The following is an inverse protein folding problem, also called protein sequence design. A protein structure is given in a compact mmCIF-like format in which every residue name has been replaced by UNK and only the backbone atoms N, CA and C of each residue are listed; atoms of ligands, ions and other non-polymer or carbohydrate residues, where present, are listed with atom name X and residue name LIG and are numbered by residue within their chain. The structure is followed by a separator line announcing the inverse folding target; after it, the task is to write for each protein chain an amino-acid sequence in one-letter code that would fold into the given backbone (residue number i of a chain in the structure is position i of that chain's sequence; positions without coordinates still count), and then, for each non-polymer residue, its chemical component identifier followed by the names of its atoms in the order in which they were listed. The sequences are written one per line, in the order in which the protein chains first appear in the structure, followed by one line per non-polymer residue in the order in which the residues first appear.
data_IF_005220155419
#
_entry.id   IF_005220155419
#
_cell.length_a   1.000
_cell.length_b   1.000
_cell.length_c   1.000
_cell.angle_alpha   90.00
_cell.angle_beta   90.00
_cell.angle_gamma   90.00
#
_symmetry.space_group_name_H-M   'P 1'
#
loop_
_entity.id
_entity.type
_entity.pdbx_description
1 polymer ?
#
# COMPACT_ATOMS: atom_id res chain seq x y z
N UNK A 1 18.34 13.53 32.24
CA UNK A 1 18.05 12.25 31.10
C UNK A 1 19.37 11.12 31.40
N UNK A 2 20.01 11.42 31.31
CA UNK A 2 21.28 10.34 32.03
C UNK A 2 21.34 9.48 33.16
N UNK A 3 20.18 9.60 34.30
CA UNK A 3 19.70 9.16 35.14
C UNK A 3 19.00 8.37 35.07
N UNK A 4 17.61 8.72 34.13
CA UNK A 4 16.63 7.68 33.64
C UNK A 4 16.85 6.57 32.86
N UNK A 5 17.59 7.01 31.86
CA UNK A 5 17.99 5.42 31.44
C UNK A 5 19.27 4.23 31.68
N UNK A 6 20.32 5.10 32.85
CA UNK A 6 20.89 4.68 33.60
C UNK A 6 19.76 3.85 34.54
N UNK A 7 18.85 3.85 35.32
CA UNK A 7 17.60 3.46 35.68
C UNK A 7 17.02 2.49 35.38
N UNK A 8 16.53 2.81 33.73
CA UNK A 8 15.72 2.01 32.89
C UNK A 8 16.79 0.35 32.96
N UNK A 9 17.84 1.34 32.11
CA UNK A 9 18.95 -0.33 32.39
C UNK A 9 19.15 -1.02 33.37
N UNK A 10 19.31 -0.65 34.53
CA UNK A 10 19.07 -1.39 35.79
C UNK A 10 18.05 -2.40 36.07
N UNK A 11 17.13 -1.61 35.77
CA UNK A 11 15.59 -2.24 35.75
C UNK A 11 15.55 -3.00 34.80
N UNK A 12 15.76 -3.06 33.86
CA UNK A 12 15.78 -4.54 32.65
C UNK A 12 17.11 -5.28 33.02
N UNK A 13 18.21 -5.16 33.67
CA UNK A 13 18.75 -6.51 33.89
C UNK A 13 18.44 -7.26 35.10
N UNK A 14 17.50 -6.25 35.77
CA UNK A 14 16.63 -7.12 37.09
C UNK A 14 16.20 -8.23 36.87
N UNK A 15 14.70 -7.86 36.01
CA UNK A 15 13.75 -8.82 35.70
C UNK A 15 14.18 -9.31 34.17
N UNK A 16 15.48 -9.96 33.72
CA UNK A 16 15.42 -9.76 32.28
C UNK A 16 14.62 -10.45 30.99
N UNK A 17 13.96 -11.72 32.29
CA UNK A 17 12.91 -12.61 31.52
C UNK A 17 11.91 -11.70 30.95
N UNK A 18 11.18 -11.07 32.35
CA UNK A 18 9.83 -10.41 32.49
C UNK A 18 9.71 -9.48 31.45
N UNK A 19 11.19 -8.57 31.37
CA UNK A 19 11.20 -7.37 30.51
C UNK A 19 11.63 -7.89 28.99
N UNK A 20 12.17 -8.77 28.68
CA UNK A 20 12.49 -9.32 27.25
C UNK A 20 11.13 -10.18 26.84
N UNK A 21 10.39 -10.62 27.57
CA UNK A 21 8.58 -10.69 26.89
C UNK A 21 8.03 -9.85 26.72
N UNK A 22 7.83 -8.63 27.07
CA UNK A 22 7.48 -7.48 27.01
C UNK A 22 8.25 -6.77 26.24
N UNK A 23 8.89 -6.82 25.72
CA UNK A 23 9.81 -5.84 24.70
C UNK A 23 9.81 -6.98 23.45
N UNK A 24 9.95 -8.20 23.62
CA UNK A 24 9.65 -8.84 22.19
C UNK A 24 8.27 -8.99 21.85
N UNK A 25 7.38 -8.81 22.93
CA UNK A 25 5.89 -9.19 22.50
C UNK A 25 5.48 -7.79 21.60
N UNK A 26 5.58 -6.84 22.18
CA UNK A 26 5.79 -5.52 21.75
C UNK A 26 6.27 -5.18 19.98
N UNK A 27 7.53 -6.16 20.21
CA UNK A 27 8.26 -5.50 18.89
C UNK A 27 7.21 -6.89 17.83
N UNK A 28 7.17 -7.78 18.30
CA UNK A 28 6.30 -8.39 17.08
C UNK A 28 5.09 -7.93 16.65
N UNK A 29 4.54 -7.24 17.76
CA UNK A 29 2.93 -6.99 17.69
C UNK A 29 3.05 -5.60 17.16
N UNK A 30 3.80 -4.56 17.05
CA UNK A 30 4.23 -3.34 16.11
C UNK A 30 4.67 -3.51 14.83
N UNK A 31 5.66 -4.61 14.43
CA UNK A 31 6.13 -5.37 13.31
C UNK A 31 4.86 -5.94 12.20
N UNK A 32 4.02 -6.26 13.27
CA UNK A 32 3.26 -6.78 12.18
C UNK A 32 1.86 -5.49 11.98
N UNK A 33 1.26 -4.61 12.65
CA UNK A 33 1.08 -3.47 12.83
C UNK A 33 1.33 -2.79 11.83
N UNK A 34 3.19 -2.53 11.77
CA UNK A 34 3.49 -1.65 10.69
C UNK A 34 3.36 -2.28 9.54
N UNK A 35 3.53 -3.70 9.23
CA UNK A 35 3.66 -4.84 7.78
C UNK A 35 2.11 -4.68 7.24
N UNK A 36 0.66 -4.62 7.92
CA UNK A 36 -0.72 -4.36 7.50
C UNK A 36 -0.73 -2.89 7.73
N UNK A 37 -0.23 -1.83 8.08
CA UNK A 37 -0.39 -0.18 8.31
C UNK A 37 0.07 0.20 6.70
N UNK A 38 1.22 -0.34 6.63
CA UNK A 38 2.16 0.49 5.09
C UNK A 38 1.55 -0.25 4.17
N UNK A 39 1.08 -1.59 4.08
CA UNK A 39 0.57 -2.67 2.97
C UNK A 39 -1.11 -1.71 2.80
N UNK A 40 -1.68 -1.31 3.79
CA UNK A 40 -3.36 -0.95 3.49
C UNK A 40 -2.52 0.28 3.14
N UNK A 41 -2.13 1.43 3.74
CA UNK A 41 -1.57 2.70 2.91
C UNK A 41 -1.45 2.61 1.94
N UNK A 42 -0.35 1.86 1.29
CA UNK A 42 0.11 1.71 0.25
C UNK A 42 -1.23 1.36 -1.28
N UNK A 43 -2.37 0.48 -1.03
CA UNK A 43 -3.36 -0.07 -1.37
C UNK A 43 -4.43 1.29 -1.25
N UNK A 44 -4.45 2.65 -0.39
CA UNK A 44 -5.29 3.52 -0.02
C UNK A 44 -4.78 4.32 -1.32
N UNK A 45 -3.29 4.82 -1.27
CA UNK A 45 -2.79 6.31 -2.15
C UNK A 45 -2.45 5.24 -3.33
N UNK A 46 -2.76 4.56 -3.67
CA UNK A 46 -2.56 3.84 -5.59
C UNK A 46 -2.97 4.94 -6.05
N UNK A 47 -1.91 5.22 -6.89
CA UNK A 47 -1.71 6.62 -7.68
C UNK A 47 -2.15 7.77 -7.67
N UNK A 48 -1.81 8.08 -6.37
CA UNK A 48 -2.16 9.87 -5.64
C UNK A 48 -0.79 10.26 -5.88
N UNK A 49 0.57 9.84 -6.31
CA UNK A 49 1.59 9.86 -7.23
C UNK A 49 1.86 10.71 -8.18
N UNK A 50 0.96 10.40 -9.45
CA UNK A 50 0.17 11.30 -10.06
C UNK A 50 0.32 12.70 -9.79
N UNK A 51 1.08 13.61 -11.06
CA UNK A 51 0.58 14.99 -10.88
C UNK A 51 -0.36 15.19 -11.42
N UNK A 52 -1.05 14.80 -12.12
CA UNK A 52 -2.81 15.40 -12.77
C UNK A 52 -3.49 13.98 -11.96
N UNK A 53 -3.37 13.22 -11.48
CA UNK A 53 -3.83 12.61 -10.61
C UNK A 53 -5.26 12.50 -10.78
N UNK A 54 -5.78 14.07 -9.87
CA UNK A 54 -6.71 14.52 -9.88
C UNK A 54 -7.71 14.81 -10.70
N UNK A 55 -7.30 15.59 -11.65
CA UNK A 55 -8.05 15.43 -13.03
C UNK A 55 -8.08 14.10 -13.97
N UNK A 56 -7.00 13.10 -13.86
CA UNK A 56 -7.44 12.03 -14.79
C UNK A 56 -8.57 11.11 -14.57
N UNK A 57 -9.23 10.82 -15.95
CA UNK A 57 -10.73 10.24 -15.31
C UNK A 57 -10.47 9.22 -16.74
N UNK A 58 -11.23 7.89 -16.87
CA UNK A 58 -11.13 6.57 -17.49
C UNK A 58 -12.89 7.26 -17.74
N UNK A 59 -13.00 7.03 -19.06
CA UNK A 59 -14.26 7.30 -19.22
C UNK A 59 -15.36 5.53 -19.27
N UNK A 60 -16.23 5.04 -18.45
CA UNK A 60 -16.95 4.10 -18.36
C UNK A 60 -18.36 4.32 -18.94
N UNK A 61 -18.62 3.45 -19.53
CA UNK A 61 -20.34 2.77 -19.96
C UNK A 61 -21.42 2.77 -18.86
N UNK A 62 -22.34 2.26 -18.78
CA UNK A 62 -23.51 2.03 -18.08
C UNK A 62 -22.70 0.67 -17.65
N UNK A 63 -23.16 0.24 -16.00
CA UNK A 63 -22.27 -1.15 -15.13
C UNK A 63 -20.83 -1.21 -14.91
N UNK A 64 -20.44 -0.24 -15.37
CA UNK A 64 -19.35 -0.05 -15.26
C UNK A 64 -18.07 -0.65 -16.45
N UNK A 65 -18.59 -0.79 -17.28
CA UNK A 65 -18.19 -1.10 -18.74
C UNK A 65 -17.00 -0.19 -18.70
N UNK A 66 -15.63 -0.26 -19.30
CA UNK A 66 -14.57 0.34 -19.71
C UNK A 66 -14.19 0.39 -20.71
N UNK A 67 -14.81 -0.25 -21.48
CA UNK A 67 -14.38 -0.86 -22.98
C UNK A 67 -14.86 0.26 -24.16
N UNK A 68 -14.43 1.19 -24.68
CA UNK A 68 -14.84 2.26 -25.80
C UNK A 68 -13.99 1.68 -27.06
N UNK A 69 -14.74 2.94 -28.28
CA UNK A 69 -14.20 2.58 -29.48
C UNK A 69 -13.02 3.68 -29.57
N UNK A 70 -12.27 3.16 -30.62
CA UNK A 70 -10.85 4.20 -30.76
C UNK A 70 -11.36 5.18 -30.96
N UNK A 71 -12.57 5.68 -32.24
CA UNK A 71 -12.85 6.93 -32.77
C UNK A 71 -13.47 7.95 -31.76
N UNK A 72 -13.95 7.61 -30.37
CA UNK A 72 -14.14 8.17 -29.07
C UNK A 72 -13.47 9.53 -28.93
N UNK A 73 -11.65 8.66 -28.91
CA UNK A 73 -10.93 9.70 -28.43
C UNK A 73 -10.90 10.72 -29.14
N UNK A 74 -10.69 10.56 -30.38
CA UNK A 74 -10.60 12.22 -31.67
C UNK A 74 -11.67 12.86 -31.66
N UNK A 75 -12.77 12.07 -31.16
CA UNK A 75 -13.87 12.92 -30.95
C UNK A 75 -14.14 14.29 -30.05
N UNK A 76 -13.70 13.32 -28.94
CA UNK A 76 -13.20 14.12 -27.85
C UNK A 76 -12.42 15.24 -27.97
N UNK A 77 -11.26 15.10 -28.76
CA UNK A 77 -10.28 15.95 -29.30
C UNK A 77 -10.94 17.13 -29.59
N UNK A 78 -11.85 17.05 -30.66
CA UNK A 78 -12.34 17.55 -31.49
C UNK A 78 -13.49 18.64 -30.97
N UNK A 79 -13.64 18.22 -29.83
CA UNK A 79 -15.87 18.51 -29.95
C UNK A 79 -15.86 18.86 -28.04
N UNK A 80 -14.55 18.04 -27.57
CA UNK A 80 -15.21 18.52 -25.67
C UNK A 80 -13.98 19.55 -25.39
N UNK A 81 -14.18 20.56 -25.26
CA UNK A 81 -13.53 21.63 -24.94
C UNK A 81 -12.99 21.44 -23.54
N UNK A 82 -13.62 20.83 -22.50
CA UNK A 82 -13.65 20.80 -21.14
C UNK A 82 -12.28 19.81 -20.80
N UNK A 83 -11.93 18.93 -22.26
CA UNK A 83 -10.59 17.90 -21.77
C UNK A 83 -9.24 18.70 -22.38
N UNK A 84 -8.64 18.50 -21.58
CA UNK A 84 -7.10 19.25 -21.82
C UNK A 84 -6.36 18.38 -23.11
N UNK A 85 -6.60 17.11 -22.73
CA UNK A 85 -5.87 15.74 -23.12
C UNK A 85 -6.47 14.47 -23.00
N UNK A 86 -6.64 13.63 -24.48
CA UNK A 86 -7.12 12.64 -24.27
C UNK A 86 -6.19 11.39 -24.23
N UNK A 87 -6.46 9.97 -23.98
CA UNK A 87 -5.38 9.00 -24.45
C UNK A 87 -6.53 7.34 -24.20
N UNK A 88 -6.21 6.84 -25.70
CA UNK A 88 -6.73 5.84 -25.78
C UNK A 88 -5.69 4.72 -25.22
N UNK A 89 -5.69 3.35 -24.56
CA UNK A 89 -5.18 2.45 -24.24
C UNK A 89 -5.91 1.14 -24.76
N UNK A 90 -5.35 -0.08 -24.88
CA UNK A 90 -5.25 -1.29 -25.69
C UNK A 90 -4.00 -2.11 -24.73
N UNK A 91 -4.14 -3.49 -24.29
CA UNK A 91 -3.60 -4.06 -24.39
C UNK A 91 -3.20 -5.02 -25.47
N UNK A 92 -2.32 -5.82 -26.07
CA UNK A 92 -2.41 -6.79 -27.13
C UNK A 92 -3.55 -7.94 -26.38
N UNK A 93 -3.52 -8.90 -27.31
CA UNK A 93 -4.78 -10.00 -26.52
C UNK A 93 -3.82 -11.00 -26.41
N UNK A 94 -2.82 -10.82 -26.80
CA UNK A 94 -1.83 -12.54 -26.48
C UNK A 94 -0.33 -11.53 -25.92
N UNK A 95 -0.06 -12.12 -24.97
CA UNK A 95 1.39 -11.78 -24.55
C UNK A 95 2.17 -11.80 -26.22
N UNK A 96 3.09 -10.78 -26.29
CA UNK A 96 3.67 -11.27 -27.16
C UNK A 96 4.96 -11.79 -26.54
N UNK A 97 6.27 -12.56 -27.91
CA UNK A 97 7.46 -12.85 -27.29
C UNK A 97 8.04 -11.88 -27.93
N UNK A 98 9.02 -11.13 -26.90
CA UNK A 98 10.37 -10.30 -27.27
C UNK A 98 11.61 -10.95 -27.01
N UNK A 99 12.26 -10.89 -27.81
CA UNK A 99 14.20 -11.43 -28.28
C UNK A 99 14.71 -10.27 -28.54
N UNK A 100 15.56 -10.04 -27.95
CA UNK A 100 17.03 -8.91 -27.82
C UNK A 100 18.34 -9.64 -28.71
N UNK A 101 18.67 -9.82 -29.75
CA UNK A 101 19.62 -10.41 -30.72
C UNK A 101 19.65 -11.83 -30.35
N UNK A 102 20.83 -12.36 -30.05
CA UNK A 102 20.50 -14.13 -29.17
C UNK A 102 20.30 -14.14 -28.21
N UNK A 103 19.77 -13.46 -26.78
CA UNK A 103 19.20 -14.10 -25.96
C UNK A 103 17.93 -14.61 -26.44
N UNK A 104 17.69 -15.47 -25.07
CA UNK A 104 16.21 -16.41 -25.27
C UNK A 104 15.02 -15.54 -25.40
N UNK A 105 14.06 -16.12 -25.90
CA UNK A 105 12.90 -14.99 -26.08
C UNK A 105 11.89 -14.85 -24.80
N UNK A 106 11.80 -14.06 -24.06
CA UNK A 106 10.56 -14.01 -23.39
C UNK A 106 9.63 -13.50 -23.58
N UNK A 107 8.26 -13.99 -22.70
CA UNK A 107 6.59 -13.73 -23.51
C UNK A 107 6.36 -12.56 -22.16
N UNK A 108 6.16 -11.37 -22.44
CA UNK A 108 5.75 -10.17 -21.36
C UNK A 108 4.51 -9.61 -22.48
N UNK A 109 3.91 -8.78 -21.09
CA UNK A 109 2.68 -7.82 -21.59
C UNK A 109 3.27 -6.88 -22.63
N UNK A 110 2.62 -6.58 -23.35
CA UNK A 110 2.39 -5.31 -24.06
C UNK A 110 1.21 -4.04 -23.95
N UNK A 111 1.17 -2.80 -24.12
CA UNK A 111 0.45 -2.33 -24.09
C UNK A 111 0.45 -0.88 -25.02
N UNK A 112 -0.69 -0.68 -25.55
CA UNK A 112 -0.30 0.61 -26.37
C UNK A 112 -1.08 1.75 -26.27
N UNK A 113 -0.66 2.82 -26.11
CA UNK A 113 -1.02 3.92 -26.11
C UNK A 113 -0.86 5.11 -26.59
N UNK A 114 -1.99 6.25 -27.02
CA UNK A 114 -1.54 7.21 -27.50
C UNK A 114 -0.02 8.18 -27.23
N UNK A 115 0.27 8.95 -27.74
CA UNK A 115 1.34 9.79 -27.46
C UNK A 115 1.49 10.97 -26.50
N UNK A 116 -0.05 11.26 -25.84
CA UNK A 116 -0.33 11.75 -25.03
C UNK A 116 -0.30 11.17 -22.96
N UNK A 117 -0.09 9.88 -23.33
CA UNK A 117 -0.03 9.03 -22.30
C UNK A 117 1.08 9.98 -21.21
N UNK A 118 2.21 10.38 -21.69
CA UNK A 118 2.49 10.87 -20.52
C UNK A 118 2.35 12.11 -19.86
N UNK A 119 1.52 13.04 -20.55
CA UNK A 119 1.00 14.22 -20.24
C UNK A 119 -0.26 13.95 -19.19
N UNK A 120 -0.93 12.73 -18.87
CA UNK A 120 -1.85 12.01 -18.19
C UNK A 120 -0.70 11.79 -17.03
N UNK A 121 -0.29 10.60 -17.21
CA UNK A 121 0.04 9.84 -15.79
C UNK A 121 1.87 9.86 -15.96
N UNK A 122 2.32 10.28 -14.55
CA UNK A 122 3.28 10.51 -14.43
C UNK A 122 4.51 9.36 -14.30
N UNK A 123 5.41 9.00 -15.08
CA UNK A 123 6.49 8.37 -15.06
C UNK A 123 8.08 9.07 -15.17
N UNK A 124 9.07 8.02 -14.81
CA UNK A 124 10.17 8.79 -14.58
C UNK A 124 11.04 7.52 -15.58
N UNK A 125 12.01 8.51 -16.90
CA UNK A 125 12.69 7.73 -17.17
C UNK A 125 13.97 7.37 -16.53
N UNK A 126 14.67 6.06 -16.76
CA UNK A 126 15.83 5.98 -16.17
C UNK A 126 17.17 6.08 -17.56
N UNK A 127 16.59 5.68 -18.93
CA UNK A 127 17.12 6.38 -20.24
C UNK A 127 16.31 6.83 -20.93
N UNK A 128 16.71 7.61 -21.88
CA UNK A 128 15.47 7.92 -22.92
C UNK A 128 15.35 9.20 -22.46
N UNK A 129 14.16 9.89 -23.40
CA UNK A 129 13.29 11.53 -22.71
C UNK A 129 12.21 10.51 -22.87
N UNK A 130 11.42 10.92 -22.16
CA UNK A 130 9.98 10.38 -21.87
C UNK A 130 8.73 11.41 -22.82
N UNK A 131 9.18 12.49 -23.08
CA UNK A 131 8.07 13.03 -23.55
C UNK A 131 7.51 13.12 -25.72
N UNK A 132 8.87 12.54 -25.80
CA UNK A 132 9.08 11.89 -27.23
C UNK A 132 9.00 10.71 -26.92
N UNK A 133 9.04 9.68 -26.08
CA UNK A 133 9.08 8.48 -26.17
C UNK A 133 7.98 7.41 -26.99
N UNK A 134 7.06 8.29 -27.08
CA UNK A 134 5.70 7.46 -28.11
C UNK A 134 5.58 8.36 -29.52
N UNK A 135 6.06 9.22 -29.32
CA UNK A 135 6.00 9.74 -30.76
C UNK A 135 6.25 8.96 -32.33
N UNK A 136 7.44 8.06 -32.19
CA UNK A 136 7.59 7.65 -33.56
C UNK A 136 7.02 6.16 -33.30
N UNK A 137 5.92 5.90 -34.75
CA UNK A 137 6.07 4.35 -34.79
C UNK A 137 7.00 3.17 -34.77
N UNK A 138 7.00 2.09 -34.48
CA UNK A 138 7.75 0.86 -33.92
C UNK A 138 8.72 1.28 -33.08
N UNK A 139 8.16 1.95 -32.28
CA UNK A 139 9.42 2.19 -30.98
C UNK A 139 8.52 1.54 -29.75
N UNK A 140 9.50 1.46 -28.45
CA UNK A 140 8.83 0.90 -27.57
C UNK A 140 9.46 1.69 -26.16
N UNK A 141 8.74 1.66 -25.25
CA UNK A 141 9.02 2.05 -23.75
C UNK A 141 9.06 0.79 -23.24
N UNK A 142 10.03 0.21 -22.17
CA UNK A 142 10.27 -0.60 -21.13
C UNK A 142 10.27 -0.81 -20.15
N UNK A 143 9.85 -1.34 -18.92
CA UNK A 143 9.96 -0.87 -17.36
C UNK A 143 11.75 -1.62 -17.41
N UNK A 144 12.10 -1.02 -16.26
CA UNK A 144 13.54 -1.36 -16.04
C UNK A 144 13.51 -3.15 -16.02
N UNK A 145 12.72 -3.60 -15.22
CA UNK A 145 12.98 -4.75 -15.26
C UNK A 145 13.19 -5.76 -16.60
N UNK A 146 11.66 -5.82 -17.39
CA UNK A 146 11.91 -6.08 -18.59
C UNK A 146 13.41 -5.60 -19.57
N UNK A 147 13.67 -4.48 -19.25
CA UNK A 147 14.95 -4.22 -19.95
C UNK A 147 16.34 -5.04 -19.38
N UNK A 148 16.58 -5.00 -18.01
CA UNK A 148 17.57 -5.89 -17.40
C UNK A 148 16.94 -7.51 -17.77
N UNK A 149 16.01 -7.87 -17.96
CA UNK A 149 15.75 -8.88 -18.44
C UNK A 149 16.48 -9.14 -19.94
N UNK A 150 16.05 -8.36 -20.80
CA UNK A 150 16.06 -8.40 -22.64
C UNK A 150 17.65 -8.27 -22.83
N UNK A 151 18.29 -7.38 -21.86
CA UNK A 151 19.44 -6.69 -22.42
C UNK A 151 20.86 -6.87 -21.07
N UNK A 152 20.29 -7.81 -20.18
CA UNK A 152 21.48 -7.48 -18.88
C UNK A 152 21.53 -6.25 -18.35
N UNK A 153 22.90 -5.82 -18.07
CA UNK A 153 23.32 -5.07 -17.64
C UNK A 153 23.49 -3.87 -18.55
N UNK A 154 23.68 -4.13 -19.61
CA UNK A 154 23.60 -2.92 -20.62
C UNK A 154 22.68 -1.70 -21.15
N UNK A 155 23.38 -1.02 -21.25
CA UNK A 155 21.70 0.15 -21.53
C UNK A 155 20.90 -0.34 -23.35
N UNK A 156 19.72 -0.35 -22.40
CA UNK A 156 18.93 -0.21 -23.76
C UNK A 156 18.16 0.29 -24.61
N UNK A 157 18.77 1.76 -24.40
CA UNK A 157 18.28 2.99 -25.42
C UNK A 157 18.83 2.82 -26.60
N UNK A 158 17.86 2.66 -27.72
CA UNK A 158 18.25 3.12 -28.96
C UNK A 158 18.62 1.27 -29.43
N UNK A 159 18.51 0.55 -28.92
CA UNK A 159 18.43 -1.62 -29.37
C UNK A 159 17.49 -2.22 -29.74
N UNK A 160 17.39 -2.70 -30.68
CA UNK A 160 15.87 -3.20 -31.17
C UNK A 160 15.79 -4.54 -30.50
N UNK A 161 14.73 -4.76 -30.54
CA UNK A 161 14.05 -6.01 -30.19
C UNK A 161 13.00 -6.43 -31.22
N UNK A 162 13.15 -7.81 -31.23
CA UNK A 162 12.16 -8.66 -32.11
C UNK A 162 10.81 -8.76 -31.07
N UNK A 163 9.61 -8.78 -31.70
CA UNK A 163 8.49 -8.77 -31.48
C UNK A 163 7.35 -9.91 -31.97
N UNK A 164 7.53 -11.22 -31.64
CA UNK A 164 6.60 -12.52 -32.49
C UNK A 164 6.92 -12.78 -33.47
N UNK A 165 8.12 -12.34 -33.64
CA UNK A 165 9.15 -12.91 -34.89
C UNK A 165 8.85 -12.29 -35.78
N UNK A 166 8.19 -11.40 -36.28
CA UNK A 166 7.45 -10.67 -37.31
C UNK A 166 8.51 -9.14 -37.08
N UNK A 167 8.38 -8.42 -36.30
CA UNK A 167 8.30 -6.99 -36.03
C UNK A 167 9.54 -6.69 -35.61
N UNK A 168 10.30 -5.61 -35.80
CA UNK A 168 11.44 -5.16 -35.10
C UNK A 168 11.10 -3.79 -34.72
N UNK A 169 10.56 -3.34 -32.77
CA UNK A 169 10.94 -2.13 -32.40
C UNK A 169 12.05 -1.73 -31.59
N UNK A 170 12.24 -0.59 -32.00
CA UNK A 170 13.67 0.30 -30.66
C UNK A 170 13.07 0.87 -30.06
N UNK A 171 13.74 0.33 -28.98
CA UNK A 171 14.16 0.94 -27.76
C UNK A 171 13.74 2.42 -27.64
N UNK A 172 12.58 3.26 -27.20
CA UNK A 172 12.58 4.94 -27.55
C UNK A 172 12.81 5.34 -25.64
N UNK A 173 12.37 4.68 -24.63
CA UNK A 173 13.03 4.82 -23.28
C UNK A 173 12.74 3.57 -22.43
N UNK A 174 13.05 3.78 -20.76
CA UNK A 174 13.18 2.84 -20.20
C UNK A 174 12.95 3.74 -18.57
N UNK A 175 11.78 3.03 -18.33
CA UNK A 175 10.77 3.63 -17.08
C UNK A 175 11.49 2.61 -15.92
N UNK A 176 11.38 4.02 -14.77
CA UNK A 176 11.93 3.32 -14.00
C UNK A 176 10.25 2.66 -13.11
N UNK A 177 11.03 1.49 -12.00
CA UNK A 177 9.42 1.21 -11.35
C UNK A 177 8.68 2.21 -10.66
N UNK A 178 7.55 2.16 -11.16
CA UNK A 178 6.33 3.42 -9.88
C UNK A 178 7.19 2.93 -8.23
N UNK A 179 7.25 4.15 -8.02
CA UNK A 179 7.65 4.69 -6.88
C UNK A 179 6.26 4.07 -5.57
N UNK A 180 4.91 4.02 -5.77
CA UNK A 180 3.88 3.41 -5.57
C UNK A 180 3.08 2.60 -6.24
N UNK A 181 1.74 2.32 -5.65
CA UNK A 181 0.75 1.59 -6.34
C UNK A 181 0.46 2.22 -7.63
N UNK A 182 0.01 1.64 -8.80
CA UNK A 182 -0.72 2.31 -9.69
C UNK A 182 -1.64 1.23 -10.06
N UNK A 183 -2.87 1.34 -10.56
CA UNK A 183 -3.75 0.68 -11.49
C UNK A 183 -3.36 0.59 -13.05
N UNK A 184 -2.00 1.19 -13.37
CA UNK A 184 -2.08 0.47 -14.63
C UNK A 184 -0.39 -0.37 -14.52
N UNK A 185 -0.75 -1.47 -14.89
CA UNK A 185 0.19 -2.66 -14.98
C UNK A 185 0.83 -2.70 -16.05
N UNK A 186 1.92 -2.72 -16.77
CA UNK A 186 2.65 -2.69 -17.91
C UNK A 186 3.88 -2.84 -17.68
N UNK A 187 5.03 -4.22 -18.35
CA UNK A 187 6.04 -3.90 -18.50
C UNK A 187 6.39 -3.19 -19.79
N UNK A 188 6.08 -2.92 -20.97
CA UNK A 188 6.22 -2.23 -22.26
C UNK A 188 5.09 -1.63 -22.52
N UNK A 189 5.26 -0.87 -23.30
CA UNK A 189 4.40 0.73 -23.67
C UNK A 189 4.77 0.65 -25.73
N UNK A 190 3.53 0.81 -26.04
CA UNK A 190 4.26 1.48 -27.64
C UNK A 190 3.43 2.13 -28.09
N UNK A 191 3.30 3.15 -28.88
CA UNK A 191 2.58 3.76 -29.49
C UNK A 191 1.07 3.41 -30.12
N UNK A 192 -0.27 3.60 -30.47
CA UNK A 192 -1.35 3.25 -30.80
C UNK A 192 -0.77 3.03 -32.49
N UNK A 193 -0.05 4.13 -33.30
CA UNK A 193 0.90 3.78 -34.36
C UNK A 193 1.31 2.49 -34.78
N UNK A 194 2.19 1.66 -33.63
CA UNK A 194 2.72 0.74 -33.92
C UNK A 194 1.41 -0.41 -34.24
N UNK A 195 0.43 -0.38 -32.89
CA UNK A 195 -0.42 -1.03 -32.91
C UNK A 195 -1.09 -1.42 -34.16
N UNK A 196 -1.65 -0.41 -35.14
CA UNK A 196 -1.91 -0.76 -36.27
C UNK A 196 -1.10 -1.68 -37.24
N UNK A 197 0.35 -1.40 -36.99
CA UNK A 197 1.04 -2.06 -38.16
C UNK A 197 1.55 -3.70 -37.27
N UNK A 198 1.45 -3.95 -36.03
CA UNK A 198 1.77 -5.15 -35.59
C UNK A 198 0.55 -6.45 -35.02
N UNK A 199 -0.53 -5.33 -35.38
CA UNK A 199 -1.99 -6.18 -35.55
C UNK A 199 -3.09 -5.61 -36.33
N UNK A 200 -2.71 -5.77 -37.47
CA UNK A 200 -3.62 -4.78 -38.73
C UNK A 200 -4.64 -5.61 -38.68
N UNK A 201 -5.46 -5.20 -37.57
CA UNK A 201 -7.73 -5.69 -37.10
C UNK A 201 -8.00 -3.94 -38.18
N UNK A 202 -7.59 -4.36 -39.03
CA UNK A 202 -7.86 -2.67 -40.33
C UNK A 202 -8.74 -1.61 -39.75
N UNK A 203 -10.32 -1.75 -39.10
CA UNK A 203 -10.85 -1.07 -38.90
C UNK A 203 -11.46 -0.27 -37.54
N UNK A 204 -10.65 -1.32 -36.70
CA UNK A 204 -11.04 -0.66 -35.01
C UNK A 204 -10.68 0.89 -34.54
N UNK A 205 -9.74 1.53 -35.51
CA UNK A 205 -9.50 2.50 -34.98
C UNK A 205 -10.64 3.87 -36.32
N UNK A 206 -11.43 3.14 -37.03
CA UNK A 206 -12.42 3.87 -37.85
C UNK A 206 -13.95 3.90 -37.37
N UNK A 207 -13.95 3.03 -36.75
CA UNK A 207 -15.30 2.46 -36.70
C UNK A 207 -16.16 2.01 -35.28
N UNK A 208 -17.28 2.63 -35.06
CA UNK A 208 -17.81 2.57 -33.74
C UNK A 208 -18.10 1.12 -32.97
N UNK A 209 -17.92 0.47 -33.82
CA UNK A 209 -18.11 -0.95 -33.38
C UNK A 209 -17.14 -1.68 -32.55
N UNK A 210 -16.17 -1.24 -32.51
CA UNK A 210 -15.37 -1.95 -31.89
C UNK A 210 -14.70 -1.28 -30.94
N UNK A 211 -15.01 -2.52 -29.59
CA UNK A 211 -14.62 -1.56 -28.35
C UNK A 211 -13.71 -2.27 -27.20
N UNK A 212 -12.84 -1.92 -28.04
CA UNK A 212 -11.14 -2.57 -27.91
C UNK A 212 -10.15 -1.81 -26.64
N UNK A 213 -10.82 -0.12 -26.94
CA UNK A 213 -9.80 0.54 -25.95
C UNK A 213 -10.36 1.08 -24.76
N UNK A 214 -9.57 1.33 -23.56
CA UNK A 214 -9.97 2.37 -22.48
C UNK A 214 -9.37 3.92 -22.44
N UNK A 215 -10.56 4.59 -22.85
CA UNK A 215 -10.09 5.87 -23.28
C UNK A 215 -9.99 7.18 -21.63
N UNK A 216 -9.03 6.80 -21.38
CA UNK A 216 -8.71 7.90 -20.49
C UNK A 216 -9.03 10.14 -20.85
N UNK A 217 -9.22 10.66 -19.52
CA UNK A 217 -9.48 12.47 -20.31
C UNK A 217 -8.60 13.23 -19.00
N UNK A 218 -8.17 13.92 -19.53
CA UNK A 218 -7.41 14.99 -18.73
C UNK A 218 -8.49 15.89 -18.63
N UNK A 219 -9.19 16.78 -17.79
CA UNK A 219 -10.02 17.56 -17.58
C UNK A 219 -9.23 18.75 -17.02
N UNK A 220 -9.44 20.13 -17.97
CA UNK A 220 -9.29 21.28 -17.12
C UNK A 220 -9.43 21.73 -15.55
N UNK A 221 -8.51 22.78 -15.15
CA UNK A 221 -8.74 22.81 -13.98
C UNK A 221 -10.66 23.73 -13.99
N UNK A 222 -11.12 23.34 -13.11
CA UNK A 222 -12.51 23.51 -12.55
C UNK A 222 -13.57 23.19 -13.32
N UNK A 223 -13.69 22.53 -14.28
CA UNK A 223 -14.76 21.62 -15.17
C UNK A 223 -15.31 20.52 -14.26
N UNK A 224 -16.91 20.06 -14.15
CA UNK A 224 -17.60 19.11 -13.51
C UNK A 224 -17.73 17.95 -14.71
N UNK A 225 -16.79 16.80 -14.04
CA UNK A 225 -16.89 15.66 -14.68
C UNK A 225 -18.02 15.17 -15.06
N UNK A 226 -19.40 15.34 -14.20
CA UNK A 226 -20.87 14.77 -14.71
C UNK A 226 -20.91 15.58 -16.13
N UNK A 227 -21.17 16.59 -15.95
CA UNK A 227 -21.50 17.66 -17.55
C UNK A 227 -20.52 16.98 -18.20
N UNK A 228 -19.62 16.72 -18.27
CA UNK A 228 -18.28 16.46 -19.04
C UNK A 228 -18.58 15.03 -19.68
N UNK A 229 -18.88 13.85 -18.20
CA UNK A 229 -19.40 13.16 -19.44
C UNK A 229 -20.50 12.45 -20.34
N UNK A 230 -21.73 13.93 -19.86
CA UNK A 230 -22.57 13.60 -20.41
C UNK A 230 -22.57 14.31 -21.96
N UNK A 231 -21.67 15.23 -22.17
CA UNK A 231 -21.15 15.66 -23.44
C UNK A 231 -20.29 14.57 -24.30
N UNK A 232 -19.37 14.04 -23.27
CA UNK A 232 -18.64 12.64 -24.28
C UNK A 232 -19.63 11.73 -24.95
N UNK A 233 -20.82 11.26 -23.65
CA UNK A 233 -21.64 10.34 -24.34
C UNK A 233 -22.80 10.91 -25.36
N UNK A 234 -22.37 11.79 -25.34
CA UNK A 234 -23.66 12.20 -26.95
C UNK A 234 -23.05 12.26 -28.08
N UNK A 235 -21.56 12.00 -28.10
CA UNK A 235 -20.56 11.81 -29.30
C UNK A 235 -20.52 10.40 -29.97
N UNK A 236 -21.80 9.50 -29.41
CA UNK A 236 -22.04 8.07 -29.52
C UNK A 236 -23.05 8.36 -30.48
N UNK A 237 -22.63 7.79 -31.84
CA UNK A 237 -24.26 7.34 -32.57
C UNK A 237 -25.26 7.43 -32.75
N UNK A 238 -26.69 7.85 -33.05
CA UNK A 238 -28.24 7.69 -32.48
C UNK A 238 -28.08 5.71 -32.76
N UNK A 239 -27.17 5.36 -33.53
CA UNK A 239 -27.03 3.81 -34.08
C UNK A 239 -27.12 2.77 -32.85
N UNK A 240 -26.13 3.53 -32.00
CA UNK A 240 -26.02 2.92 -30.13
C UNK A 240 -26.53 3.92 -29.32
N UNK A 241 -27.97 3.78 -29.27
CA UNK A 241 -28.56 4.66 -28.05
C UNK A 241 -28.14 4.12 -26.78
N UNK A 242 -27.98 2.97 -26.03
CA UNK A 242 -27.67 2.17 -24.87
C UNK A 242 -26.23 2.75 -24.98
N UNK A 243 -25.17 3.39 -25.74
CA UNK A 243 -24.02 3.52 -24.58
C UNK A 243 -24.35 5.42 -25.08
N UNK A 244 -25.47 5.93 -25.53
CA UNK A 244 -25.52 7.49 -25.54
C UNK A 244 -25.98 7.60 -23.81
N UNK A 245 -26.62 6.78 -23.47
CA UNK A 245 -27.58 7.40 -21.93
C UNK A 245 -26.81 7.84 -20.57
N UNK A 246 -25.80 7.40 -20.25
CA UNK A 246 -25.28 6.98 -19.26
C UNK A 246 -23.63 7.00 -19.16
N UNK A 247 -22.71 7.62 -19.89
CA UNK A 247 -21.46 7.60 -19.49
C UNK A 247 -21.42 8.24 -18.25
N UNK A 248 -20.53 8.19 -17.58
CA UNK A 248 -19.81 8.49 -16.37
C UNK A 248 -18.27 8.81 -16.41
N UNK A 249 -17.40 9.96 -15.64
CA UNK A 249 -15.94 9.54 -15.99
C UNK A 249 -15.34 9.23 -14.36
N UNK A 250 -15.17 8.39 -13.98
CA UNK A 250 -14.89 7.66 -12.88
C UNK A 250 -12.96 8.16 -12.62
N UNK A 251 -12.66 8.67 -11.52
CA UNK A 251 -11.29 9.66 -11.15
C UNK A 251 -10.48 8.43 -11.31
N UNK A 252 -9.07 8.66 -11.50
CA UNK A 252 -8.12 8.12 -11.39
C UNK A 252 -8.22 7.32 -10.06
N UNK A 253 -8.35 7.91 -8.98
CA UNK A 253 -8.36 8.06 -7.49
C UNK A 253 -8.64 6.87 -6.80
N UNK A 254 -10.20 6.91 -7.40
CA UNK A 254 -11.14 5.58 -7.16
C UNK A 254 -10.90 4.33 -7.90
N UNK A 255 -10.51 4.25 -9.61
CA UNK A 255 -10.33 3.56 -9.79
C UNK A 255 -10.14 2.15 -9.52
N UNK A 256 -9.17 2.11 -8.88
CA UNK A 256 -8.28 0.97 -8.66
C UNK A 256 -9.22 -0.15 -7.49
N UNK A 257 -9.97 0.89 -6.81
CA UNK A 257 -11.33 0.63 -5.84
C UNK A 257 -12.57 0.32 -6.64
N UNK A 258 -12.59 0.65 -7.93
CA UNK A 258 -14.14 0.59 -8.54
C UNK A 258 -13.95 -0.73 -9.22
N UNK A 259 -15.49 -1.20 -8.69
CA UNK A 259 -15.79 -3.05 -9.69
C UNK A 259 -16.12 -2.19 -10.93
N UNK A 260 -15.00 -3.14 -11.80
CA UNK A 260 -15.46 -2.68 -13.44
C UNK A 260 -15.60 -4.27 -14.12
N UNK A 261 -15.98 -4.81 -15.00
CA UNK A 261 -16.19 -5.52 -15.82
C UNK A 261 -15.01 -5.65 -16.71
N UNK A 262 -13.89 -6.81 -16.66
CA UNK A 262 -12.82 -6.65 -17.58
C UNK A 262 -12.57 -8.08 -18.07
N UNK A 263 -13.34 -8.15 -19.13
CA UNK A 263 -12.83 -9.19 -20.24
C UNK A 263 -11.36 -9.44 -21.06
N UNK A 264 -10.44 -9.89 -20.59
CA UNK A 264 -9.25 -10.03 -21.11
C UNK A 264 -8.35 -8.73 -20.74
N UNK A 265 -8.44 -7.87 -19.87
CA UNK A 265 -7.94 -6.99 -19.73
C UNK A 265 -6.64 -6.87 -18.86
N UNK A 266 -5.09 -7.20 -19.03
CA UNK A 266 -4.29 -7.83 -18.12
C UNK A 266 -3.77 -6.36 -17.53
N UNK A 267 -3.68 -4.74 -17.93
CA UNK A 267 -2.60 -4.14 -17.48
C UNK A 267 -3.54 -2.81 -16.35
N UNK A 268 -4.71 -2.92 -16.53
CA UNK A 268 -5.84 -2.39 -15.26
C UNK A 268 -5.64 -3.75 -14.33
N UNK A 269 -4.99 -3.22 -13.04
CA UNK A 269 -5.52 -4.03 -11.35
C UNK A 269 -6.36 -3.31 -10.77
N UNK A 270 -6.89 -4.45 -10.07
CA UNK A 270 -8.20 -3.73 -9.17
C UNK A 270 -7.69 -4.45 -7.68
N UNK A 271 -7.82 -3.58 -6.73
CA UNK A 271 -7.93 -3.82 -5.45
C UNK A 271 -9.54 -3.95 -5.08
N UNK A 272 -9.31 -4.80 -3.46
CA UNK A 272 -10.77 -5.19 -2.96
C UNK A 272 -10.44 -4.20 -1.57
N UNK A 273 -11.04 -2.89 -1.26
CA UNK A 273 -11.94 -2.12 -0.36
C UNK A 273 -11.87 -2.94 0.78
N UNK A 274 -12.61 -4.04 0.67
CA UNK A 274 -12.97 -4.96 1.83
C UNK A 274 -12.26 -5.45 2.42
N UNK A 275 -11.10 -6.02 2.01
CA UNK A 275 -9.94 -6.82 2.18
C UNK A 275 -8.85 -5.55 3.02
N UNK A 276 -8.59 -4.57 2.40
CA UNK A 276 -7.49 -2.98 2.67
C UNK A 276 -8.90 -3.01 4.19
N UNK A 277 -9.57 -2.84 4.24
CA UNK A 277 -10.25 -2.55 5.57
C UNK A 277 -10.33 -3.76 6.88
N UNK A 278 -10.66 -4.63 6.16
CA UNK A 278 -10.33 -5.99 7.19
C UNK A 278 -8.66 -6.27 8.00
N UNK A 279 -7.53 -5.69 6.86
CA UNK A 279 -6.24 -5.61 7.34
C UNK A 279 -6.48 -4.75 8.48
N UNK A 280 -6.96 -3.43 8.35
CA UNK A 280 -6.63 -1.97 9.29
C UNK A 280 -7.32 -2.92 10.30
N UNK A 281 -8.99 -3.64 10.44
CA UNK A 281 -8.98 -3.98 11.50
C UNK A 281 -8.30 -4.96 12.60
N UNK A 282 -7.68 -5.89 11.54
CA UNK A 282 -6.88 -7.00 11.96
C UNK A 282 -5.56 -6.38 12.62
N UNK A 283 -5.12 -4.81 12.39
CA UNK A 283 -3.64 -3.77 12.79
C UNK A 283 -4.36 -3.23 13.98
N UNK A 284 -5.97 -2.72 13.96
CA UNK A 284 -5.82 -2.37 15.32
C UNK A 284 -6.36 -3.32 16.69
N UNK A 285 -6.83 -4.79 16.16
CA UNK A 285 -6.96 -5.91 17.30
C UNK A 285 -5.44 -5.90 17.84
N UNK A 286 -4.60 -6.24 16.54
CA UNK A 286 -3.16 -7.08 17.10
C UNK A 286 -2.55 -5.94 18.24
N UNK A 287 -2.81 -4.42 17.93
CA UNK A 287 -2.20 -3.53 18.88
C UNK A 287 -3.18 -3.26 20.05
N UNK A 288 -4.20 -3.85 20.37
CA UNK A 288 -5.38 -3.73 21.33
C UNK A 288 -4.54 -5.18 22.01
N UNK A 289 -4.27 -5.79 22.06
CA UNK A 289 -3.40 -7.19 22.41
C UNK A 289 -2.04 -7.04 22.72
N UNK A 290 -1.45 -6.55 22.02
CA UNK A 290 -0.23 -5.99 22.41
C UNK A 290 -0.16 -4.74 23.78
N UNK A 291 -1.38 -3.74 23.83
CA UNK A 291 -1.32 -3.00 24.95
C UNK A 291 -1.60 -3.29 26.02
N UNK A 292 -2.98 -4.32 25.87
CA UNK A 292 -3.03 -5.64 27.17
C UNK A 292 -2.27 -6.36 28.32
N UNK A 293 -1.22 -6.87 27.10
CA UNK A 293 -0.21 -8.05 27.31
C UNK A 293 0.58 -6.73 27.71
N UNK A 294 0.90 -5.45 27.46
CA UNK A 294 1.86 -4.75 28.09
C UNK A 294 1.36 -4.03 29.58
N UNK A 295 0.25 -3.57 29.71
CA UNK A 295 -1.14 -3.44 30.78
C UNK A 295 -0.40 -4.66 31.92
N UNK A 296 -0.35 -5.94 31.63
CA UNK A 296 -0.80 -7.12 32.48
C UNK A 296 0.29 -7.42 32.66
N UNK A 297 1.39 -7.02 31.92
CA UNK A 297 2.86 -7.57 33.03
C UNK A 297 3.71 -6.22 33.44
N UNK A 298 3.43 -4.69 33.21
CA UNK A 298 3.78 -3.54 33.46
C UNK A 298 2.51 -4.13 35.19
N UNK A 299 1.53 -4.29 35.03
CA UNK A 299 0.37 -4.50 36.64
C UNK A 299 1.40 -5.25 37.67
N UNK A 300 2.10 -6.33 36.66
CA UNK A 300 2.59 -7.61 37.56
C UNK A 300 3.95 -6.99 38.59
N UNK A 301 4.41 -6.19 37.58
CA UNK A 301 5.50 -5.43 38.40
C UNK A 301 4.97 -4.09 38.92
N UNK A 302 4.37 -4.07 39.61
CA UNK A 302 3.61 -2.47 40.08
C UNK A 302 4.09 -2.61 41.99
N UNK A 303 3.69 -4.09 42.26
CA UNK A 303 3.77 -4.07 43.84
C UNK A 303 5.53 -4.11 43.70
N UNK A 304 6.23 -4.01 43.36
CA UNK A 304 7.87 -3.98 43.64
C UNK A 304 8.24 -2.25 43.66
N UNK A 305 7.56 -1.85 42.27
CA UNK A 305 7.94 -0.47 41.97
C UNK A 305 7.26 0.49 43.09
N UNK A 306 6.04 0.30 43.61
CA UNK A 306 5.67 0.79 45.26
C UNK A 306 6.95 0.38 46.05
N UNK A 307 7.31 -0.43 46.14
CA UNK A 307 8.38 -0.51 47.53
C UNK A 307 9.74 0.45 47.35
N UNK A 308 10.11 0.63 45.56
CA UNK A 308 11.41 1.40 45.27
C UNK A 308 10.75 2.73 45.51
N UNK A 309 9.52 3.50 45.08
CA UNK A 309 9.25 4.63 45.05
C UNK A 309 8.61 4.73 46.39
N UNK A 310 7.74 3.85 47.62
CA UNK A 310 8.11 4.08 49.09
C UNK A 310 9.67 4.88 49.20
N UNK A 311 10.53 3.95 49.33
CA UNK A 311 12.14 4.38 49.30
C UNK A 311 12.27 6.11 48.60
N UNK A 312 11.99 6.38 47.80
CA UNK A 312 12.13 7.57 47.36
C UNK A 312 11.51 8.48 47.64
N UNK A 313 10.31 8.32 47.96
CA UNK A 313 9.42 9.21 48.83
C UNK A 313 9.89 9.80 50.28
N UNK A 314 10.63 8.86 50.87
CA UNK A 314 11.26 9.11 52.16
C UNK A 314 12.33 9.73 52.12
N UNK A 315 13.06 9.61 50.99
CA UNK A 315 14.27 10.17 50.83
C UNK A 315 13.46 12.06 50.20
N UNK A 316 12.57 11.80 50.02
CA UNK A 316 12.21 13.31 49.23
C UNK A 316 11.43 13.58 48.07
N UNK A 317 11.76 12.33 47.05
CA UNK A 317 11.14 12.64 45.95
C UNK A 317 9.61 12.90 45.68
N UNK A 318 9.18 14.28 45.20
CA UNK A 318 8.19 14.40 44.69
C UNK A 318 7.07 13.60 43.52
N UNK A 319 5.96 13.23 43.69
CA UNK A 319 4.98 12.72 43.14
C UNK A 319 5.48 13.18 41.43
N UNK A 320 5.65 14.31 40.98
CA UNK A 320 5.64 14.61 39.50
C UNK A 320 6.99 13.94 38.93
N UNK A 321 7.77 14.35 39.76
CA UNK A 321 9.25 13.25 39.63
C UNK A 321 8.90 11.61 39.33
N UNK A 322 8.41 11.45 39.94
CA UNK A 322 8.27 9.72 40.29
C UNK A 322 7.04 9.26 38.81
N UNK A 323 6.07 10.36 38.43
CA UNK A 323 5.07 10.03 37.49
C UNK A 323 6.57 10.31 36.17
N UNK A 324 6.84 11.10 35.71
CA UNK A 324 7.58 11.50 34.81
C UNK A 324 9.09 10.77 34.82
N UNK A 325 9.47 9.99 35.50
CA UNK A 325 10.23 8.92 35.57
C UNK A 325 9.73 7.81 34.85
N UNK A 326 8.26 7.27 35.66
CA UNK A 326 7.36 5.57 34.76
C UNK A 326 7.40 6.00 33.56
N UNK A 327 6.94 7.01 33.11
CA UNK A 327 6.24 7.72 31.99
C UNK A 327 7.82 7.65 30.59
N UNK A 328 8.61 7.89 31.42
CA UNK A 328 9.78 7.74 30.40
C UNK A 328 10.75 6.79 30.78
N UNK A 329 10.38 5.79 31.41
CA UNK A 329 10.82 4.14 31.04
C UNK A 329 10.02 3.26 30.30
N UNK A 330 8.49 3.78 30.17
CA UNK A 330 7.64 3.04 29.57
C UNK A 330 7.60 3.59 27.96
N UNK A 331 8.26 4.91 27.90
CA UNK A 331 8.26 5.69 26.77
C UNK A 331 9.74 4.75 25.87
N UNK A 332 11.10 4.64 26.70
CA UNK A 332 12.03 4.10 26.40
C UNK A 332 11.93 2.42 25.61
N UNK A 333 11.26 1.99 26.63
CA UNK A 333 10.52 0.42 26.15
C UNK A 333 10.11 0.52 24.75
N UNK A 334 8.78 1.45 24.51
CA UNK A 334 8.27 1.51 23.40
C UNK A 334 8.98 1.60 22.02
N UNK A 335 10.21 2.68 22.64
CA UNK A 335 10.56 3.26 21.73
C UNK A 335 11.53 1.98 20.97
N UNK A 336 12.19 1.69 22.01
CA UNK A 336 13.26 0.46 21.78
C UNK A 336 12.34 -0.90 21.35
N UNK A 337 11.19 -1.49 21.50
CA UNK A 337 10.53 -2.01 20.54
C UNK A 337 10.25 -1.45 18.87
N UNK A 338 9.73 -0.13 18.65
CA UNK A 338 9.75 0.51 17.42
C UNK A 338 11.15 0.34 16.68
N UNK A 339 12.04 0.72 17.37
CA UNK A 339 13.48 0.43 16.29
C UNK A 339 13.62 -1.00 15.83
N UNK A 340 13.00 -1.99 17.18
CA UNK A 340 13.16 -3.85 16.89
C UNK A 340 12.32 -3.91 15.85
N UNK A 341 10.87 -3.71 15.96
CA UNK A 341 9.92 -3.87 15.20
C UNK A 341 10.30 -3.38 13.91
N UNK A 342 10.86 -2.03 13.13
CA UNK A 342 11.20 -1.66 11.92
C UNK A 342 12.41 -2.47 11.20
N UNK A 343 13.63 -3.19 12.25
CA UNK A 343 14.69 -3.45 11.96
C UNK A 343 14.18 -5.11 11.42
N UNK A 344 12.76 -5.81 12.20
CA UNK A 344 12.46 -7.22 12.19
C UNK A 344 12.34 -7.02 10.27
N UNK A 345 11.00 -5.58 10.10
CA UNK A 345 10.30 -5.97 9.39
C UNK A 345 11.19 -5.75 7.70
N UNK A 346 12.26 -4.77 7.88
CA UNK A 346 13.51 -4.55 6.91
C UNK A 346 14.53 -6.06 6.75
N UNK A 347 14.15 -6.46 7.41
CA UNK A 347 15.05 -8.52 8.00
C UNK A 347 14.12 -9.18 6.69
N UNK A 348 12.99 -9.23 7.41
CA UNK A 348 12.29 -10.22 6.98
C UNK A 348 11.77 -10.12 6.19
N UNK A 349 11.07 -8.61 5.11
CA UNK A 349 10.43 -8.27 4.27
C UNK A 349 11.02 -9.09 3.33
N UNK A 350 11.79 -9.07 2.72
CA UNK A 350 11.71 -10.16 1.77
C UNK A 350 11.27 -11.81 1.52
N UNK A 351 11.48 -12.43 2.73
CA UNK A 351 10.79 -13.58 3.09
C UNK A 351 9.18 -13.57 3.30
N UNK A 352 8.64 -12.30 3.95
CA UNK A 352 7.05 -11.91 3.91
C UNK A 352 6.62 -12.35 2.87
N UNK A 353 7.01 -11.05 1.86
CA UNK A 353 6.55 -10.94 0.58
C UNK A 353 6.41 -12.15 -0.16
N UNK A 354 7.34 -12.82 0.03
CA UNK A 354 7.20 -14.21 -0.99
C UNK A 354 6.03 -15.34 -1.13
N UNK A 355 6.32 -15.33 0.81
CA UNK A 355 5.18 -16.12 1.28
C UNK A 355 3.91 -15.75 1.10
N UNK A 356 3.79 -14.03 1.24
CA UNK A 356 2.16 -14.02 1.58
C UNK A 356 1.86 -13.12 0.24
N UNK A 357 2.99 -12.78 -0.97
CA UNK A 357 2.20 -12.20 -2.16
C UNK A 357 1.84 -10.35 -1.74
N UNK A 358 2.53 -10.04 -0.52
CA UNK A 358 2.39 -8.59 -0.05
C UNK A 358 3.56 -7.92 -0.62
N UNK A 359 3.48 -7.13 -1.33
CA UNK A 359 4.43 -6.23 -2.00
C UNK A 359 3.96 -4.96 -1.41
N UNK A 360 5.45 -4.33 -1.23
CA UNK A 360 5.00 -2.68 -1.10
C UNK A 360 6.07 -2.11 -0.94
N UNK A 361 6.86 -0.99 -1.32
CA UNK A 361 8.16 -0.51 -1.47
C UNK A 361 8.57 -0.35 -0.32
N UNK A 362 9.94 -1.26 0.40
CA UNK A 362 9.82 -0.95 1.67
C UNK A 362 11.11 1.07 2.11
N UNK A 363 11.23 1.40 0.82
CA UNK A 363 11.48 2.80 1.06
C UNK A 363 10.47 3.53 1.56
N UNK A 364 9.03 3.53 1.66
CA UNK A 364 8.26 4.13 2.65
C UNK A 364 8.60 4.28 4.20
N UNK A 365 9.21 3.17 4.37
CA UNK A 365 10.05 2.99 6.02
C UNK A 365 10.66 4.30 6.26
N UNK A 366 11.48 4.66 5.18
CA UNK A 366 12.41 5.20 5.19
C UNK A 366 11.86 7.41 4.97
N UNK A 367 10.36 6.77 4.61
CA UNK A 367 10.18 8.53 4.38
C UNK A 367 10.06 9.08 5.49
N UNK A 368 10.50 10.31 5.84
CA UNK A 368 10.35 11.42 7.40
C UNK A 368 8.86 11.28 8.21
N UNK A 369 7.51 11.79 6.75
CA UNK A 369 6.45 11.47 7.61
C UNK A 369 6.22 9.91 8.00
N UNK A 370 6.35 8.89 7.39
CA UNK A 370 6.20 7.53 8.54
C UNK A 370 7.07 7.74 9.28
N UNK A 371 8.36 8.17 9.85
CA UNK A 371 9.25 8.50 10.91
C UNK A 371 8.16 9.35 11.92
N UNK A 372 7.85 10.16 11.65
CA UNK A 372 6.87 11.67 12.62
C UNK A 372 5.70 10.77 12.87
N UNK A 373 4.94 9.33 11.99
CA UNK A 373 3.92 8.93 12.40
C UNK A 373 4.44 7.98 13.44
N UNK A 374 4.98 7.31 12.86
CA UNK A 374 5.86 5.81 13.83
C UNK A 374 6.15 6.49 15.47
N UNK A 375 6.22 7.86 15.42
CA UNK A 375 7.44 8.30 16.55
C UNK A 375 6.05 9.02 17.28
N UNK A 376 5.57 9.70 16.93
CA UNK A 376 4.38 10.44 17.57
C UNK A 376 3.00 9.35 18.10
N UNK A 377 3.10 8.43 17.02
CA UNK A 377 1.81 7.37 17.51
C UNK A 377 2.47 6.52 18.48
N UNK A 378 3.84 6.20 18.85
CA UNK A 378 4.65 5.67 19.54
C UNK A 378 4.29 6.10 21.26
N UNK A 379 4.79 7.54 21.15
CA UNK A 379 4.87 8.61 22.18
C UNK A 379 2.90 8.33 22.69
N UNK A 380 2.23 8.72 22.14
CA UNK A 380 1.08 8.81 22.31
C UNK A 380 0.96 7.32 22.82
N UNK A 381 0.65 6.44 22.16
CA UNK A 381 0.98 4.94 22.90
C UNK A 381 1.60 4.58 24.27
N UNK A 382 2.62 5.00 24.22
CA UNK A 382 3.24 4.51 25.42
C UNK A 382 2.95 5.61 26.85
N UNK A 383 2.32 7.15 26.60
CA UNK A 383 1.67 7.87 27.15
C UNK A 383 0.02 7.12 27.97
N UNK A 384 -1.03 7.07 26.88
CA UNK A 384 -2.14 6.61 27.24
C UNK A 384 -1.93 5.31 28.14
N UNK A 385 -1.29 4.47 27.78
CA UNK A 385 -1.01 3.33 28.26
C UNK A 385 -0.35 3.06 30.20
N UNK A 386 0.74 4.01 29.61
CA UNK A 386 1.40 4.04 30.80
C UNK A 386 1.18 5.30 32.22
N UNK A 387 0.28 6.23 31.69
CA UNK A 387 -0.54 7.37 32.60
C UNK A 387 -1.41 6.59 33.67
N UNK A 388 -2.19 5.52 33.86
CA UNK A 388 -2.88 4.83 34.37
C UNK A 388 -2.08 4.01 35.86
N UNK A 389 -1.19 3.42 35.22
CA UNK A 389 0.05 2.89 36.00
C UNK A 389 0.91 3.53 37.05
N UNK A 390 1.46 4.75 36.34
CA UNK A 390 2.30 5.87 36.41
C UNK A 390 1.46 6.87 37.60
N UNK A 391 0.38 7.04 37.34
CA UNK A 391 -0.58 8.23 38.18
C UNK A 391 -0.90 6.82 39.83
N UNK A 392 -1.23 5.43 39.73
CA UNK A 392 -1.45 5.06 40.77
C UNK A 392 -0.10 4.88 41.82
N UNK A 393 1.22 4.68 41.15
CA UNK A 393 2.49 4.96 41.42
C UNK A 393 2.67 6.12 42.58
N UNK A 394 2.43 7.35 41.61
CA UNK A 394 3.36 8.46 42.04
C UNK A 394 1.92 8.74 43.27
N UNK A 395 0.87 8.86 43.13
CA UNK A 395 -0.13 9.15 44.22
C UNK A 395 -0.70 8.12 45.20
N UNK A 396 0.51 6.88 45.59
CA UNK A 396 0.10 5.99 46.45
C UNK A 396 1.07 7.12 47.91
N UNK A 397 0.38 6.46 48.91
CA UNK A 397 0.69 6.92 50.25
C UNK A 397 2.04 6.40 50.45
N UNK A 398 3.37 6.91 51.07
CA UNK A 398 4.69 6.24 51.77
C UNK A 398 4.03 4.87 52.57
N UNK A 399 3.50 5.32 53.63
CA UNK A 399 3.14 4.50 54.68
C UNK A 399 1.92 3.03 54.26
N UNK A 400 1.28 3.80 53.71
CA UNK A 400 0.58 2.93 53.01
C UNK A 400 0.88 1.56 52.05
N UNK A 401 2.17 2.43 51.51
CA UNK A 401 3.40 1.45 50.53
C UNK A 401 4.34 0.52 51.00
N UNK A 402 4.12 0.72 52.55
CA UNK A 402 5.36 -0.08 53.39
C UNK A 402 4.00 -1.36 53.68
N UNK A 403 3.08 -0.93 53.92
CA UNK A 403 2.05 -1.90 54.84
C UNK A 403 1.36 -2.96 54.25
N UNK A 404 0.86 -2.44 52.68
CA UNK A 404 0.58 -3.75 51.65
C UNK A 404 1.81 -3.77 51.06
N UNK A 405 2.65 -3.96 50.96
CA UNK A 405 3.94 -4.79 51.37
C UNK A 405 4.34 -6.06 52.12
N UNK A 406 3.81 -6.03 53.02
CA UNK A 406 3.54 -7.05 53.94
C UNK A 406 2.38 -7.80 53.97
N UNK A 407 1.30 -7.08 53.91
CA UNK A 407 -0.27 -7.97 53.39
C UNK A 407 0.35 -8.51 51.68
N UNK A 408 1.01 -9.91 51.40
CA UNK A 408 0.67 -10.07 50.45
C UNK A 408 -0.80 -10.48 49.65
N UNK A 409 -0.66 -9.38 48.59
CA UNK A 409 -1.07 -9.87 47.40
C UNK A 409 -2.47 -10.27 47.10
N UNK A 410 -3.46 -9.89 47.79
CA UNK A 410 -5.15 -9.64 47.09
C UNK A 410 -5.03 -8.21 46.31
N UNK A 411 -4.74 -8.45 44.92
CA UNK A 411 -5.00 -7.31 43.62
C UNK A 411 -5.74 -8.53 43.46
N UNK A 412 -7.32 -8.29 43.18
CA UNK A 412 -8.41 -8.96 42.82
C UNK A 412 -7.70 -9.83 41.04
N UNK A 413 -7.51 -11.34 41.23
CA UNK A 413 -7.34 -12.33 40.23
C UNK A 413 -8.08 -12.42 38.94
N UNK A 414 -9.55 -11.82 39.10
CA UNK A 414 -10.38 -11.40 38.33
C UNK A 414 -10.08 -10.61 37.31
N UNK A 415 -9.75 -9.46 37.08
CA UNK A 415 -9.52 -8.45 36.31
C UNK A 415 -8.58 -8.80 35.18
N UNK A 416 -7.61 -9.61 36.31
CA UNK A 416 -6.31 -9.83 35.23
C UNK A 416 -6.77 -11.38 34.33
N UNK A 417 -7.63 -12.01 35.02
CA UNK A 417 -7.98 -13.46 34.72
C UNK A 417 -9.26 -13.08 32.94
N UNK A 418 -10.10 -11.78 33.07
CA UNK A 418 -10.24 -11.83 31.61
C UNK A 418 -9.48 -10.90 31.48
N UNK A 419 -8.62 -10.14 31.07
CA UNK A 419 -7.70 -9.61 30.12
C UNK A 419 -7.43 -10.55 29.31
N UNK A 420 -6.87 -11.81 29.96
CA UNK A 420 -6.24 -12.80 29.37
C UNK A 420 -7.07 -13.48 28.47
N UNK A 421 -7.92 -13.95 29.10
CA UNK A 421 -9.18 -14.28 28.52
C UNK A 421 -9.62 -13.64 27.48
N UNK A 422 -9.80 -12.63 27.46
CA UNK A 422 -9.54 -11.69 26.20
C UNK A 422 -8.99 -12.03 24.96
N UNK A 423 -8.03 -11.70 25.42
CA UNK A 423 -6.38 -12.33 24.44
C UNK A 423 -6.68 -13.47 23.78
N UNK A 424 -6.58 -14.35 24.52
CA UNK A 424 -6.81 -15.69 24.10
C UNK A 424 -8.09 -16.20 22.96
N UNK A 425 -9.05 -15.37 23.45
CA UNK A 425 -10.37 -15.17 22.40
C UNK A 425 -10.34 -14.46 21.18
N UNK A 426 -9.70 -13.41 21.50
CA UNK A 426 -9.21 -12.68 20.13
C UNK A 426 -8.11 -13.22 19.06
N UNK A 427 -7.25 -14.20 19.73
CA UNK A 427 -6.25 -14.69 19.17
C UNK A 427 -6.59 -16.03 18.40
N UNK A 428 -7.61 -16.48 19.23
CA UNK A 428 -8.24 -17.80 18.55
C UNK A 428 -9.41 -17.81 17.05
N UNK A 429 -9.71 -16.34 17.31
CA UNK A 429 -11.02 -15.83 16.46
C UNK A 429 -9.62 -15.35 15.15
N UNK A 430 -8.97 -14.74 15.18
CA UNK A 430 -8.09 -13.91 14.58
C UNK A 430 -7.07 -15.40 13.74
N UNK A 431 -6.81 -16.84 14.38
CA UNK A 431 -6.40 -17.74 13.82
C UNK A 431 -7.32 -18.29 13.22
N UNK A 432 -8.53 -18.51 13.24
CA UNK A 432 -9.90 -19.55 12.79
C UNK A 432 -10.30 -18.25 11.25
N UNK A 433 -10.07 -17.00 11.61
CA UNK A 433 -10.52 -16.29 10.57
C UNK A 433 -9.26 -16.80 9.23
N UNK A 434 -7.61 -16.64 9.76
CA UNK A 434 -6.87 -16.56 8.89
C UNK A 434 -6.96 -18.18 8.23
N UNK A 435 -6.85 -19.32 8.66
CA UNK A 435 -7.64 -20.34 7.94
C UNK A 435 -8.69 -20.83 7.65
N UNK A 436 -9.82 -19.86 7.61
CA UNK A 436 -10.88 -20.03 6.67
C UNK A 436 -10.69 -19.03 6.07
N UNK A 437 -10.04 -17.92 5.49
CA UNK A 437 -9.24 -16.86 4.48
C UNK A 437 -8.83 -17.73 3.61
N UNK A 438 -7.97 -18.81 4.04
CA UNK A 438 -7.01 -19.64 3.20
C UNK A 438 -7.72 -20.75 2.65
N UNK A 439 -8.32 -21.54 3.37
CA UNK A 439 -9.51 -22.18 2.58
C UNK A 439 -10.40 -21.80 1.46
N UNK A 440 -10.66 -20.42 1.96
CA UNK A 440 -11.81 -19.79 0.63
C UNK A 440 -10.79 -19.61 -0.41
N UNK A 441 -9.61 -18.73 -0.50
CA UNK A 441 -8.31 -18.56 -1.59
C UNK A 441 -8.27 -20.06 -2.32
N UNK A 442 -7.84 -21.25 -1.52
CA UNK A 442 -6.89 -22.10 -1.90
C UNK A 442 -8.51 -22.99 -2.36
N UNK A 443 -9.83 -22.87 -2.44
CA UNK A 443 -10.79 -23.38 -3.33
C UNK A 443 -11.42 -22.60 -4.27
N UNK A 444 -11.02 -20.75 -4.38
CA UNK A 444 -11.38 -20.60 -5.25
C UNK A 444 -10.05 -20.91 -6.72
N UNK A 445 -8.74 -20.89 -6.04
CA UNK A 445 -8.22 -21.31 -7.12
C UNK A 445 -7.83 -22.56 -7.88
N UNK A 446 -8.69 -23.32 -6.45
CA UNK A 446 -8.92 -25.05 -7.70
C UNK A 446 -9.67 -25.10 -8.56
N UNK A 447 -11.32 -24.61 -8.36
CA UNK A 447 -12.24 -23.99 -9.30
C UNK A 447 -11.80 -23.33 -10.29
N UNK A 448 -11.15 -22.74 -10.40
CA UNK A 448 -10.48 -21.72 -11.84
C UNK A 448 -9.68 -22.46 -12.66
N UNK A 449 -8.97 -23.48 -12.11
CA UNK A 449 -8.50 -24.66 -13.10
C UNK A 449 -7.02 -23.91 -13.63
N UNK A 450 -6.31 -23.46 -12.96
CA UNK A 450 -4.82 -23.18 -13.53
C UNK A 450 -4.28 -23.54 -12.63
#
# INVERSE_FOLDING_TARGET
MQNIVKSTYRNFIRKPATNLINLLGLTVSLALVIILSVYSYSELTTDNYHINGDRVYLFSKENNAIYSPAVLKDQIDLSVPDVEASVRMAAMWQAPVFQAGNHEPLTSDMVFADRDFFNLFTYHAVEGNIENALNEPMTIVLSKNLAGLLFGPEPALGKTLKVNNNHYLTVSAVLEEPEANTVLSFSSLANNETRKIVNPNGDEFKEWGWNNFQTFVLLKEGCDPVETAKTISSLFPDSQPTEQSQGKLIPLQKLYFTPFWVAGNKYLISGDKRKVMILVMVAGLVLIIALVNFINISSSQWLEKIKQTGVLKVIGAGQTAILRNTLAEAFILFLASLILAILFVLLFFPLISRFTGIHFNPFLLYKPSFLVVALSGTFILSLVFSIIPALRISSSKATDNLKKAIEKGRSKPVARGILVTTQFVIAIVLIAFTVLVQKQVNFSSSDLGF
#
